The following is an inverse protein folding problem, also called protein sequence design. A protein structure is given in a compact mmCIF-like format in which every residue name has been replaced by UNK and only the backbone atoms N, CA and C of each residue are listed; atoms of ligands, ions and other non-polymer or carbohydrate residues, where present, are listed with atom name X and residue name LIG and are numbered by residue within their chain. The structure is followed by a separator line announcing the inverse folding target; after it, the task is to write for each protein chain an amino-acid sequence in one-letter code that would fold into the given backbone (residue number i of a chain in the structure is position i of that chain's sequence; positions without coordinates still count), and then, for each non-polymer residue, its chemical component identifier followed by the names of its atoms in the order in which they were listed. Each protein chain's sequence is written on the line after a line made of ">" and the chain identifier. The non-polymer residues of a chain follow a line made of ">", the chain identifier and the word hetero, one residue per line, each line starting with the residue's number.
data_IF_472515112935
#
_entry.id   IF_472515112935
#
_cell.length_a   1.000
_cell.length_b   1.000
_cell.length_c   1.000
_cell.angle_alpha   90.00
_cell.angle_beta   90.00
_cell.angle_gamma   90.00
#
_symmetry.space_group_name_H-M   'P 1'
#
loop_
_entity.id
_entity.type
_entity.pdbx_description
1 polymer ?
#
# COMPACT_ATOMS: atom_id res chain seq x y z
N UNK A 1 15.41 -5.48 10.72
CA UNK A 1 16.60 -5.33 10.34
C UNK A 1 17.83 -6.07 10.83
N UNK A 2 18.29 -5.80 11.90
CA UNK A 2 19.45 -6.64 13.15
C UNK A 2 18.73 -8.11 13.00
N UNK A 3 17.89 -8.04 13.43
CA UNK A 3 17.08 -9.88 14.26
C UNK A 3 16.83 -10.74 12.34
N UNK A 4 16.89 -10.39 11.21
CA UNK A 4 16.80 -11.02 10.08
C UNK A 4 18.21 -11.28 9.97
N UNK A 5 19.17 -10.61 10.13
CA UNK A 5 20.48 -10.35 9.83
C UNK A 5 20.96 -11.30 10.59
N UNK A 6 20.98 -11.58 11.85
CA UNK A 6 21.38 -12.85 13.14
C UNK A 6 20.61 -14.05 11.78
N UNK A 7 19.04 -13.77 12.01
CA UNK A 7 18.99 -15.07 11.74
C UNK A 7 19.36 -16.04 10.54
N UNK A 8 19.92 -15.20 9.26
CA UNK A 8 20.36 -15.73 8.28
C UNK A 8 21.53 -15.63 8.00
N UNK A 9 22.03 -15.77 9.43
CA UNK A 9 23.83 -15.48 9.11
C UNK A 9 25.02 -14.96 8.51
N UNK A 10 24.38 -13.43 8.61
CA UNK A 10 24.51 -12.32 7.55
C UNK A 10 25.49 -11.38 8.25
N UNK A 11 26.46 -10.13 7.74
CA UNK A 11 27.10 -9.20 8.74
C UNK A 11 25.71 -8.04 8.80
N UNK A 12 25.43 -7.94 10.29
CA UNK A 12 24.47 -6.77 10.07
C UNK A 12 24.98 -5.90 9.57
N UNK A 13 23.77 -4.69 9.13
CA UNK A 13 23.71 -3.69 8.35
C UNK A 13 24.42 -2.88 9.02
N UNK A 14 24.42 -2.88 10.35
CA UNK A 14 24.90 -1.42 11.07
C UNK A 14 25.09 -2.71 11.97
N UNK A 15 26.24 -1.89 13.09
CA UNK A 15 26.95 -2.87 14.21
C UNK A 15 25.78 -2.32 15.60
N UNK A 16 24.84 -1.74 15.84
CA UNK A 16 24.09 -1.28 16.59
C UNK A 16 22.48 -0.98 16.38
N UNK A 17 21.45 -0.92 16.85
CA UNK A 17 20.29 -0.57 16.67
C UNK A 17 20.37 1.27 16.95
N UNK A 18 21.01 1.76 17.78
CA UNK A 18 21.29 3.70 17.63
C UNK A 18 22.20 4.04 16.38
N UNK A 19 23.15 2.62 15.50
CA UNK A 19 24.12 3.37 14.68
C UNK A 19 23.09 2.96 13.41
N UNK A 20 21.99 2.00 13.48
CA UNK A 20 21.15 1.91 12.28
C UNK A 20 19.78 3.28 12.37
N UNK A 21 19.91 3.46 13.30
CA UNK A 21 18.67 4.71 13.54
C UNK A 21 19.83 6.13 12.91
N UNK A 22 21.05 6.30 13.02
CA UNK A 22 22.06 7.16 12.43
C UNK A 22 21.65 7.50 11.53
N UNK A 23 21.68 6.50 10.49
CA UNK A 23 21.82 6.37 9.41
C UNK A 23 20.95 6.44 8.44
N UNK A 24 19.84 7.20 9.23
CA UNK A 24 18.17 7.28 8.57
C UNK A 24 18.11 8.69 8.48
N UNK A 25 19.31 9.44 8.34
CA UNK A 25 19.55 10.86 8.29
C UNK A 25 20.37 10.82 6.49
N UNK A 26 19.10 10.92 5.76
CA UNK A 26 19.47 11.34 3.65
C UNK A 26 19.30 12.33 3.82
N UNK A 27 19.96 13.11 2.51
CA UNK A 27 20.06 13.93 1.98
C UNK A 27 19.30 14.20 0.98
N UNK A 28 19.01 13.08 0.09
CA UNK A 28 18.52 12.95 -1.22
C UNK A 28 17.70 11.81 -1.19
N UNK A 29 17.08 11.37 -2.10
CA UNK A 29 16.26 9.92 -2.24
C UNK A 29 17.61 8.92 -2.48
N UNK A 30 18.06 9.28 -3.34
CA UNK A 30 20.06 8.27 -3.80
C UNK A 30 20.58 8.00 -2.60
N UNK A 31 20.79 8.66 -1.77
CA UNK A 31 21.25 8.19 -0.27
C UNK A 31 20.10 7.49 0.76
N UNK A 32 18.97 7.40 0.58
CA UNK A 32 17.43 6.66 0.78
C UNK A 32 17.75 5.52 0.19
N UNK A 33 17.46 4.87 -0.83
CA UNK A 33 17.69 4.10 -1.85
C UNK A 33 18.87 3.30 -1.17
N UNK A 34 19.80 3.49 -1.41
CA UNK A 34 21.00 2.95 -1.32
C UNK A 34 20.96 1.95 0.30
N UNK A 35 20.56 2.80 0.80
CA UNK A 35 20.23 2.27 2.72
C UNK A 35 19.24 1.15 2.70
N UNK A 36 17.83 1.87 1.84
CA UNK A 36 16.52 0.35 1.88
C UNK A 36 17.17 -0.61 0.66
N UNK A 37 18.21 -0.54 -0.06
CA UNK A 37 18.23 -1.83 -0.91
C UNK A 37 19.20 -2.92 -0.09
N UNK A 38 20.12 -2.26 1.10
CA UNK A 38 20.92 -2.73 1.71
C UNK A 38 20.24 -3.07 3.10
N UNK A 39 18.94 -2.81 3.36
CA UNK A 39 18.26 -3.01 4.42
C UNK A 39 17.51 -4.71 3.45
N UNK A 40 16.94 -4.52 2.57
CA UNK A 40 16.79 -5.44 1.56
C UNK A 40 17.37 -6.77 2.09
N UNK A 41 18.55 -6.73 1.43
CA UNK A 41 19.54 -7.58 1.67
C UNK A 41 19.54 -8.49 2.64
N UNK A 42 19.37 -7.85 3.62
CA UNK A 42 18.79 -9.49 5.02
C UNK A 42 17.71 -10.32 4.93
N UNK A 43 17.26 -10.05 3.77
CA UNK A 43 15.65 -10.73 3.67
C UNK A 43 15.94 -12.26 2.95
N UNK A 44 15.98 -13.35 3.03
CA UNK A 44 16.70 -14.63 2.51
C UNK A 44 15.56 -15.36 2.80
N UNK A 45 14.38 -15.61 3.64
CA UNK A 45 13.83 -16.97 3.77
C UNK A 45 12.36 -16.25 3.29
N UNK A 46 11.70 -17.32 3.10
CA UNK A 46 10.01 -16.74 3.43
C UNK A 46 9.18 -16.33 4.88
N UNK A 47 10.15 -16.71 5.44
CA UNK A 47 9.91 -16.28 7.12
C UNK A 47 10.06 -15.18 6.87
N UNK A 48 11.11 -14.28 6.09
CA UNK A 48 11.32 -13.14 6.63
C UNK A 48 10.72 -12.19 5.97
N UNK A 49 9.85 -12.53 4.79
CA UNK A 49 8.64 -11.50 4.24
C UNK A 49 7.67 -11.85 4.92
N UNK A 50 7.27 -13.11 5.33
CA UNK A 50 6.32 -12.84 6.45
C UNK A 50 6.01 -12.41 7.99
N UNK A 51 7.49 -12.44 8.38
CA UNK A 51 7.50 -11.55 9.47
C UNK A 51 7.38 -10.22 9.80
N UNK A 52 7.90 -9.57 8.37
CA UNK A 52 8.29 -8.54 7.87
C UNK A 52 6.97 -7.70 7.65
N UNK A 53 6.34 -8.59 6.71
CA UNK A 53 4.98 -7.80 6.27
C UNK A 53 3.95 -7.94 7.43
N UNK A 54 3.90 -8.83 8.36
CA UNK A 54 3.24 -9.02 9.50
C UNK A 54 3.54 -7.76 10.29
N UNK A 55 4.95 -7.71 10.73
CA UNK A 55 5.02 -6.49 11.35
C UNK A 55 4.56 -5.34 11.14
N UNK A 56 4.41 -4.73 9.81
CA UNK A 56 3.54 -3.53 9.15
C UNK A 56 2.54 -3.81 9.24
N UNK A 57 1.84 -5.07 8.88
CA UNK A 57 -0.27 -5.56 8.40
C UNK A 57 -0.19 -4.81 10.62
N UNK A 58 0.58 -5.36 11.42
CA UNK A 58 0.06 -5.32 13.12
C UNK A 58 0.31 -4.06 13.42
N UNK A 59 1.34 -2.76 12.72
CA UNK A 59 1.65 -1.88 13.11
C UNK A 59 0.49 -0.67 12.15
N UNK A 60 -0.33 -1.36 11.04
CA UNK A 60 -1.57 -0.26 10.19
C UNK A 60 -2.30 -0.39 10.88
N UNK A 61 -2.86 -1.81 11.08
CA UNK A 61 -4.15 -2.22 11.86
C UNK A 61 -4.02 -1.07 13.13
N UNK A 62 -3.23 -1.14 13.94
CA UNK A 62 -3.23 -0.65 15.60
C UNK A 62 -3.24 1.04 15.10
N UNK A 63 -3.08 1.46 13.82
CA UNK A 63 -3.34 3.14 13.07
C UNK A 63 -4.90 3.06 12.51
N UNK A 64 -5.69 1.85 12.55
CA UNK A 64 -7.16 2.09 12.06
C UNK A 64 -6.90 1.80 10.66
N UNK A 65 -5.98 1.40 10.27
CA UNK A 65 -5.43 1.06 8.23
C UNK A 65 -6.95 -0.20 8.05
N UNK A 66 -8.06 0.06 7.35
CA UNK A 66 -8.18 -1.12 7.11
C UNK A 66 -8.46 -1.70 5.72
N UNK A 67 -7.57 -1.03 4.99
CA UNK A 67 -7.11 -1.17 3.74
C UNK A 67 -5.38 -0.97 3.42
N UNK A 68 -4.79 -1.61 2.85
CA UNK A 68 -3.48 -1.96 2.64
C UNK A 68 -3.04 -2.38 0.93
N UNK A 69 -2.97 -1.74 -0.05
CA UNK A 69 -2.44 -1.36 -1.14
C UNK A 69 -0.42 -1.12 -1.22
N UNK A 70 -0.36 -2.57 -1.03
CA UNK A 70 1.49 -2.26 -0.46
C UNK A 70 2.47 -2.75 -1.83
N UNK A 71 3.14 -1.60 -2.18
CA UNK A 71 3.92 -1.97 -2.80
C UNK A 71 5.02 -2.63 -2.80
N UNK A 72 5.86 -3.57 -3.70
CA UNK A 72 6.87 -4.38 -3.48
C UNK A 72 7.91 -4.33 -5.04
N UNK A 73 9.40 -4.77 -4.28
CA UNK A 73 9.91 -4.80 -6.10
C UNK A 73 10.49 -6.08 -6.03
N UNK A 74 10.17 -7.18 -7.45
CA UNK A 74 10.40 -8.02 -7.05
C UNK A 74 12.35 -8.52 -7.68
N UNK A 75 12.89 -6.95 -8.26
CA UNK A 75 14.15 -6.97 -9.19
C UNK A 75 15.19 -7.25 -7.76
N UNK A 76 14.87 -6.65 -6.56
CA UNK A 76 15.25 -6.37 -5.57
C UNK A 76 16.06 -7.70 -4.87
N UNK A 77 15.12 -8.25 -4.70
CA UNK A 77 15.02 -9.68 -4.19
C UNK A 77 15.79 -10.69 -4.97
N UNK A 78 15.28 -10.73 -6.80
CA UNK A 78 15.76 -11.48 -7.73
C UNK A 78 17.65 -11.29 -7.51
N UNK A 79 18.08 -9.92 -7.75
CA UNK A 79 18.93 -9.55 -7.51
C UNK A 79 19.89 -10.08 -6.42
N UNK A 80 19.19 -10.14 -4.96
CA UNK A 80 19.53 -10.86 -3.96
C UNK A 80 19.88 -12.46 -3.98
N UNK A 81 19.20 -13.09 -5.41
CA UNK A 81 19.30 -14.68 -5.62
C UNK A 81 18.57 -16.02 -4.85
N UNK A 82 17.62 -14.80 -4.37
CA UNK A 82 16.23 -15.35 -4.22
C UNK A 82 15.02 -15.68 -5.48
N UNK A 83 14.49 -17.07 -5.17
CA UNK A 83 13.38 -17.24 -5.69
C UNK A 83 12.25 -16.55 -5.53
N UNK A 84 10.93 -16.12 -7.11
CA UNK A 84 9.98 -15.85 -6.31
C UNK A 84 8.87 -16.70 -5.43
N UNK A 85 9.28 -17.83 -5.40
CA UNK A 85 8.34 -18.45 -4.01
C UNK A 85 9.19 -18.44 -2.70
N UNK A 86 10.34 -17.72 -2.29
CA UNK A 86 10.43 -17.47 -1.67
C UNK A 86 9.58 -16.46 -0.85
N UNK A 87 10.12 -14.73 -1.85
CA UNK A 87 9.39 -13.47 -0.96
C UNK A 87 7.59 -13.76 -1.36
N UNK A 88 7.44 -13.92 -2.63
CA UNK A 88 5.86 -14.25 -2.91
C UNK A 88 5.27 -14.99 -1.71
N UNK A 89 5.85 -16.01 -1.52
CA UNK A 89 5.58 -17.53 -0.83
C UNK A 89 5.14 -16.64 0.74
N UNK A 90 5.89 -15.31 1.19
CA UNK A 90 5.97 -14.97 2.53
C UNK A 90 5.09 -14.02 2.24
N UNK A 91 4.85 -12.92 1.20
CA UNK A 91 3.62 -11.69 1.45
C UNK A 91 2.44 -12.45 1.16
N UNK A 92 2.35 -13.35 0.74
CA UNK A 92 1.07 -14.24 0.12
C UNK A 92 0.24 -14.30 1.47
N UNK A 93 0.91 -15.01 2.68
CA UNK A 93 0.74 -15.81 3.68
C UNK A 93 1.03 -14.94 4.50
N UNK A 94 1.44 -13.92 5.02
CA UNK A 94 1.07 -12.24 5.34
C UNK A 94 -0.12 -12.11 5.53
N UNK A 95 -0.44 -11.69 4.14
CA UNK A 95 -2.16 -10.88 3.77
C UNK A 95 -3.21 -11.74 3.96
N UNK A 96 -2.93 -13.16 4.19
CA UNK A 96 -4.02 -14.15 3.68
C UNK A 96 -4.12 -14.08 5.73
N UNK A 97 -2.83 -13.97 6.88
CA UNK A 97 -2.94 -13.87 7.84
C UNK A 97 -3.61 -12.52 8.52
N UNK A 98 -3.44 -11.38 7.89
CA UNK A 98 -4.01 -10.13 8.52
C UNK A 98 -5.10 -10.08 7.88
N UNK A 99 -5.84 -10.77 7.00
CA UNK A 99 -7.01 -10.48 6.68
C UNK A 99 -7.74 -11.20 7.75
N UNK A 100 -7.63 -12.65 8.33
CA UNK A 100 -8.33 -13.41 8.65
C UNK A 100 -7.79 -13.00 10.12
N UNK A 101 -7.26 -12.84 10.63
CA UNK A 101 -6.44 -12.34 12.57
C UNK A 101 -6.17 -10.70 12.83
N UNK A 102 -6.56 -9.40 11.59
CA UNK A 102 -6.38 -8.35 11.51
C UNK A 102 -8.22 -7.78 11.13
N UNK A 103 -8.67 -8.17 10.00
CA UNK A 103 -9.36 -7.65 9.65
C UNK A 103 -8.59 -6.67 8.58
N UNK A 104 -7.87 -6.81 8.38
CA UNK A 104 -7.48 -5.70 7.15
C UNK A 104 -6.87 -6.22 5.97
N UNK A 105 -8.22 -5.42 4.80
CA UNK A 105 -7.37 -5.98 3.70
C UNK A 105 -5.83 -5.83 3.17
N UNK A 106 -5.34 -6.42 2.11
CA UNK A 106 -4.00 -6.39 1.41
C UNK A 106 -4.11 -6.70 0.00
N UNK A 107 -3.77 -6.24 -0.66
CA UNK A 107 -3.01 -5.83 -2.05
C UNK A 107 -2.01 -5.38 -2.32
N UNK A 108 -1.59 -6.62 -2.88
CA UNK A 108 0.12 -6.04 -3.93
C UNK A 108 0.29 -5.80 -4.69
N UNK A 109 1.09 -4.34 -5.11
CA UNK A 109 1.25 -3.36 -6.35
C UNK A 109 3.02 -3.95 -6.39
N UNK A 110 3.14 -4.85 -7.94
CA UNK A 110 4.51 -5.22 -8.07
C UNK A 110 5.37 -4.16 -9.08
N UNK A 111 6.05 -3.49 -8.28
CA UNK A 111 6.74 -2.34 -8.71
C UNK A 111 7.88 -2.74 -9.66
N UNK A 112 7.62 -2.02 -10.90
CA UNK A 112 9.11 -2.30 -11.78
C UNK A 112 10.33 -0.94 -11.24
N UNK A 113 11.68 -1.41 -11.35
CA UNK A 113 12.46 -0.47 -10.97
C UNK A 113 13.12 0.88 -11.89
N UNK A 114 12.96 1.69 -11.88
CA UNK A 114 13.06 2.78 -12.82
C UNK A 114 14.98 2.83 -13.57
N UNK A 115 15.76 2.59 -12.51
CA UNK A 115 17.47 2.60 -12.39
C UNK A 115 17.73 1.31 -13.42
N UNK A 116 16.93 0.23 -13.32
CA UNK A 116 17.18 -1.08 -14.56
C UNK A 116 16.76 -0.85 -15.52
N UNK A 117 17.18 -1.82 -16.04
CA UNK A 117 16.84 -1.76 -18.06
C UNK A 117 15.32 -2.28 -18.64
N UNK A 118 14.98 -2.13 -18.91
CA UNK A 118 13.53 -2.03 -19.45
C UNK A 118 13.54 -3.75 -19.79
N UNK A 119 14.32 -4.07 -20.33
CA UNK A 119 14.42 -5.61 -20.28
C UNK A 119 14.03 -6.15 -19.27
N UNK A 120 15.00 -5.73 -17.63
CA UNK A 120 14.80 -5.83 -16.78
C UNK A 120 13.27 -6.29 -16.50
N UNK A 121 12.86 -5.25 -16.47
CA UNK A 121 11.06 -5.21 -16.16
C UNK A 121 10.16 -6.09 -17.03
N UNK A 122 10.59 -6.25 -18.16
CA UNK A 122 9.61 -7.07 -19.23
C UNK A 122 9.63 -8.52 -18.47
N UNK A 123 10.91 -8.27 -18.33
CA UNK A 123 11.88 -10.18 -17.50
C UNK A 123 10.79 -10.67 -16.72
N UNK A 124 10.81 -9.38 -15.23
CA UNK A 124 10.09 -9.14 -13.92
C UNK A 124 8.72 -9.40 -14.38
N UNK A 125 7.87 -8.81 -15.16
CA UNK A 125 6.68 -9.30 -15.83
C UNK A 125 6.04 -10.77 -16.05
N UNK A 126 7.33 -10.96 -16.71
CA UNK A 126 7.16 -12.37 -16.85
C UNK A 126 7.03 -13.30 -16.01
N UNK A 127 8.03 -13.28 -15.26
CA UNK A 127 8.23 -14.25 -14.03
C UNK A 127 6.92 -13.95 -12.92
N UNK A 128 6.55 -13.03 -13.66
CA UNK A 128 5.21 -12.49 -12.14
C UNK A 128 4.21 -13.52 -12.70
N UNK A 129 4.20 -13.96 -13.48
CA UNK A 129 2.90 -14.65 -14.28
C UNK A 129 2.02 -15.63 -13.37
N UNK A 130 3.08 -16.17 -12.80
CA UNK A 130 2.23 -17.52 -11.98
C UNK A 130 1.42 -17.23 -10.64
N UNK A 131 1.95 -15.64 -10.47
CA UNK A 131 1.63 -15.01 -9.01
C UNK A 131 0.73 -13.78 -9.13
N UNK A 132 0.39 -13.85 -9.74
CA UNK A 132 -0.50 -12.83 -10.48
C UNK A 132 -1.74 -12.81 -9.94
N UNK A 133 -2.56 -13.78 -9.60
CA UNK A 133 -3.45 -14.22 -9.60
C UNK A 133 -3.75 -14.73 -7.70
N UNK A 134 -2.70 -14.19 -7.17
CA UNK A 134 -2.40 -14.19 -5.33
C UNK A 134 -2.26 -13.25 -4.64
N UNK A 135 -3.08 -12.01 -5.49
CA UNK A 135 -3.53 -10.63 -4.81
C UNK A 135 -2.49 -9.66 -5.40
N UNK A 136 -1.95 -9.64 -6.59
CA UNK A 136 -1.12 -8.27 -7.53
C UNK A 136 -2.60 -8.00 -8.28
N UNK A 137 -3.04 -6.67 -8.18
CA UNK A 137 -3.82 -5.79 -8.56
C UNK A 137 -3.25 -4.52 -9.73
N UNK A 138 -2.18 -4.68 -9.41
CA UNK A 138 -1.47 -3.46 -10.13
C UNK A 138 0.63 -3.56 -10.28
N UNK A 139 0.10 -3.13 -11.41
CA UNK A 139 2.15 -2.42 -11.71
C UNK A 139 2.16 -1.05 -11.21
N UNK A 140 3.71 -0.58 -10.53
CA UNK A 140 3.67 0.26 -10.25
C UNK A 140 5.32 0.43 -10.91
N UNK A 141 5.90 1.66 -10.57
CA UNK A 141 6.92 2.40 -11.44
C UNK A 141 7.91 3.46 -10.36
N UNK A 142 8.85 2.77 -9.78
CA UNK A 142 9.67 3.38 -8.63
C UNK A 142 10.77 3.59 -8.70
N UNK A 143 12.04 3.77 -7.91
CA UNK A 143 12.99 3.92 -7.50
C UNK A 143 13.66 5.36 -7.90
N UNK A 144 14.48 5.41 -8.16
CA UNK A 144 15.23 6.95 -8.47
C UNK A 144 14.46 7.51 -9.98
N UNK A 145 13.98 8.82 -9.94
CA UNK A 145 13.11 9.15 -10.54
C UNK A 145 14.26 10.32 -11.56
N UNK A 146 15.34 11.00 -11.20
CA UNK A 146 15.84 11.82 -12.03
C UNK A 146 16.64 11.12 -13.38
N UNK A 147 16.56 11.23 -14.09
CA UNK A 147 17.05 10.90 -15.13
C UNK A 147 16.42 9.67 -15.68
N UNK A 148 15.17 8.92 -15.05
CA UNK A 148 14.06 8.07 -15.43
C UNK A 148 13.16 7.61 -15.65
N UNK A 149 12.77 8.73 -17.17
CA UNK A 149 10.93 9.21 -17.49
C UNK A 149 10.34 7.79 -17.57
N UNK A 150 8.68 8.11 -17.19
CA UNK A 150 8.24 7.23 -17.31
C UNK A 150 7.60 6.57 -18.56
N UNK A 151 8.05 7.38 -19.59
CA UNK A 151 7.56 6.68 -21.09
C UNK A 151 8.57 5.84 -21.67
N UNK A 152 10.01 5.76 -21.24
CA UNK A 152 10.59 4.07 -21.19
C UNK A 152 9.70 2.98 -20.78
N UNK A 153 8.70 3.17 -20.11
CA UNK A 153 8.78 2.08 -19.75
C UNK A 153 7.03 1.47 -20.12
N UNK A 154 6.49 2.24 -21.45
CA UNK A 154 5.40 2.36 -21.59
C UNK A 154 4.98 0.41 -22.41
N UNK A 155 5.89 -0.06 -22.74
CA UNK A 155 5.56 -1.22 -23.49
C UNK A 155 5.46 -2.32 -22.69
N UNK A 156 5.79 -1.85 -21.36
CA UNK A 156 5.70 -3.05 -20.01
C UNK A 156 4.73 -3.04 -19.55
N UNK A 157 4.15 -1.70 -19.25
CA UNK A 157 2.99 -1.11 -18.49
C UNK A 157 1.64 -1.77 -19.68
N UNK A 158 2.41 -1.05 -20.75
CA UNK A 158 1.23 -1.95 -22.00
C UNK A 158 0.63 -3.57 -21.73
N UNK A 159 1.60 -3.68 -21.90
CA UNK A 159 1.62 -5.33 -21.37
C UNK A 159 1.16 -5.80 -20.31
N UNK A 160 1.11 -5.24 -18.83
CA UNK A 160 0.59 -5.78 -17.89
C UNK A 160 -0.94 -4.97 -17.96
N UNK A 161 -1.62 -4.03 -18.74
CA UNK A 161 -2.59 -3.66 -19.01
C UNK A 161 -3.38 -5.12 -19.57
N UNK A 162 -3.01 -5.55 -20.59
CA UNK A 162 -2.93 -6.73 -21.42
C UNK A 162 -3.30 -8.16 -20.64
N UNK A 163 -2.92 -7.94 -19.34
CA UNK A 163 -2.86 -8.78 -18.51
C UNK A 163 -4.44 -8.80 -17.55
N UNK A 164 -4.86 -7.57 -17.29
CA UNK A 164 -5.77 -7.23 -16.82
C UNK A 164 -5.30 -6.57 -15.04
N UNK A 165 -3.95 -5.93 -15.73
CA UNK A 165 -3.17 -5.33 -13.95
C UNK A 165 -3.66 -3.34 -14.17
N UNK A 166 -3.80 -3.18 -13.33
CA UNK A 166 -3.71 -1.86 -13.26
C UNK A 166 -2.42 -1.09 -12.64
N UNK A 167 -1.90 0.43 -13.05
CA UNK A 167 -0.94 1.13 -13.28
C UNK A 167 -1.21 2.07 -12.41
N UNK A 168 -0.48 2.19 -11.74
CA UNK A 168 0.42 3.48 -10.88
C UNK A 168 1.53 3.83 -11.10
N UNK A 169 2.62 4.81 -11.24
CA UNK A 169 3.73 5.34 -10.58
C UNK A 169 4.30 6.78 -9.54
N UNK A 170 5.64 6.70 -9.26
CA UNK A 170 5.97 7.55 -8.76
C UNK A 170 6.20 8.49 -9.86
N UNK A 171 5.65 9.81 -9.81
CA UNK A 171 5.71 10.60 -10.99
C UNK A 171 5.68 12.19 -10.24
N UNK A 172 6.62 13.07 -9.86
CA UNK A 172 6.50 14.53 -9.37
C UNK A 172 6.78 14.56 -8.01
N UNK A 173 7.53 13.79 -7.36
CA UNK A 173 8.43 13.72 -6.27
C UNK A 173 9.61 14.68 -6.67
N UNK A 174 10.54 14.23 -6.86
CA UNK A 174 11.89 14.87 -7.67
C UNK A 174 12.11 15.22 -8.73
N UNK A 175 11.07 14.62 -10.15
CA UNK A 175 10.83 14.84 -11.20
C UNK A 175 10.08 15.81 -11.44
N UNK A 176 10.35 16.17 -12.96
CA UNK A 176 9.39 17.85 -13.70
C UNK A 176 8.41 17.22 -13.87
N UNK A 177 7.34 18.26 -13.92
CA UNK A 177 5.73 17.82 -13.94
C UNK A 177 5.29 17.07 -15.17
N UNK A 178 6.18 17.31 -16.33
CA UNK A 178 5.92 16.48 -17.57
C UNK A 178 6.64 15.03 -17.27
N UNK A 179 6.89 14.56 -15.90
CA UNK A 179 6.87 13.00 -15.74
C UNK A 179 5.34 12.72 -15.47
N UNK A 180 4.74 13.36 -14.65
CA UNK A 180 3.09 13.29 -14.34
C UNK A 180 2.24 13.06 -15.95
N UNK A 181 2.56 13.94 -16.77
CA UNK A 181 2.16 14.21 -17.54
C UNK A 181 2.09 12.34 -18.52
N UNK A 182 3.72 12.04 -18.61
CA UNK A 182 4.08 10.75 -19.08
C UNK A 182 3.20 9.89 -18.00
N UNK A 183 3.09 9.69 -17.22
CA UNK A 183 2.73 8.92 -16.21
C UNK A 183 1.14 8.35 -16.78
N UNK A 184 -0.15 10.05 -16.58
CA UNK A 184 -0.60 9.99 -16.95
C UNK A 184 -1.34 9.58 -18.70
N UNK A 185 -0.56 10.19 -19.80
CA UNK A 185 -0.36 10.11 -20.76
C UNK A 185 -0.22 8.81 -21.82
N UNK A 186 1.19 8.17 -21.01
CA UNK A 186 1.86 7.30 -21.92
C UNK A 186 1.61 5.87 -21.35
N UNK A 187 1.92 5.77 -19.45
CA UNK A 187 1.71 5.08 -18.87
C UNK A 187 -0.10 4.37 -18.51
N UNK A 188 -0.38 5.13 -18.61
CA UNK A 188 -2.43 5.30 -18.54
C UNK A 188 -2.60 4.84 -16.82
N UNK A 189 -1.58 5.74 -16.05
CA UNK A 189 -1.69 5.18 -14.32
C UNK A 189 -3.47 5.83 -14.47
N UNK A 190 -3.58 4.97 -13.04
CA UNK A 190 -4.77 5.32 -12.09
C UNK A 190 -4.71 6.02 -11.34
N UNK A 191 -3.24 6.08 -10.79
CA UNK A 191 -2.92 7.25 -9.60
C UNK A 191 -2.20 7.35 -10.28
N UNK A 192 -1.09 8.73 -9.15
CA UNK A 192 0.05 9.04 -9.28
C UNK A 192 0.72 9.57 -8.24
N UNK A 193 1.91 7.90 -7.64
CA UNK A 193 2.28 8.60 -6.60
C UNK A 193 2.85 9.68 -6.33
N UNK A 194 3.15 10.46 -5.17
CA UNK A 194 3.65 11.66 -4.91
C UNK A 194 2.46 12.73 -5.97
N UNK A 195 3.54 13.07 -7.00
CA UNK A 195 2.94 13.86 -7.75
C UNK A 195 2.79 15.70 -7.35
N UNK A 196 3.56 16.21 -6.51
CA UNK A 196 3.39 16.82 -5.60
C UNK A 196 4.25 18.04 -6.09
N UNK A 197 4.64 17.64 -7.39
CA UNK A 197 5.38 18.97 -8.13
C UNK A 197 4.62 19.24 -9.49
N UNK A 198 2.65 18.71 -9.06
CA UNK A 198 1.83 19.10 -10.16
C UNK A 198 1.28 20.73 -10.04
N UNK A 199 2.24 21.31 -8.90
CA UNK A 199 1.26 23.05 -8.43
C UNK A 199 2.36 23.67 -9.07
N UNK A 200 3.78 23.13 -9.52
CA UNK A 200 4.53 24.39 -10.62
C UNK A 200 3.99 23.98 -12.37
N UNK A 201 2.82 23.20 -12.65
CA UNK A 201 2.58 22.87 -13.92
C UNK A 201 0.45 23.47 -13.47
N UNK A 202 0.02 24.72 -14.16
CA UNK A 202 -1.41 24.69 -13.72
C UNK A 202 -1.66 24.33 -14.56
N UNK A 203 -1.99 24.25 -16.23
CA UNK A 203 -2.48 22.92 -16.94
C UNK A 203 -1.97 21.64 -16.21
N UNK A 204 -1.71 21.43 -15.84
CA UNK A 204 -0.97 19.93 -15.01
C UNK A 204 -2.23 19.83 -14.18
N UNK A 205 -2.13 20.64 -13.03
CA UNK A 205 -3.34 20.45 -11.78
C UNK A 205 -4.90 20.59 -12.34
N UNK A 206 -5.17 21.48 -13.08
CA UNK A 206 -6.46 21.15 -13.99
C UNK A 206 -6.57 20.21 -14.36
N UNK A 207 -5.65 19.38 -15.39
CA UNK A 207 -6.18 18.29 -15.70
C UNK A 207 -6.55 17.33 -14.73
N UNK A 208 -5.98 17.04 -13.62
CA UNK A 208 -6.03 16.05 -12.45
C UNK A 208 -7.16 16.08 -11.74
N UNK A 209 -7.47 18.03 -11.75
CA UNK A 209 -8.77 17.68 -11.36
C UNK A 209 -10.16 17.66 -12.24
N UNK A 210 -9.83 17.42 -13.36
CA UNK A 210 -10.66 17.29 -14.02
C UNK A 210 -11.04 16.04 -14.34
N UNK A 211 -9.84 15.09 -14.75
CA UNK A 211 -9.80 13.53 -14.87
C UNK A 211 -10.31 12.86 -13.29
N UNK A 212 -9.89 13.22 -12.35
CA UNK A 212 -10.63 12.91 -10.61
C UNK A 212 -8.91 12.21 -10.46
N UNK A 213 -7.56 12.20 -11.08
CA UNK A 213 -6.89 11.24 -10.93
C UNK A 213 -5.91 11.67 -9.14
N UNK A 214 -5.98 10.25 -8.67
CA UNK A 214 -5.21 10.75 -6.95
C UNK A 214 -3.84 10.61 -7.13
N UNK A 215 -3.74 11.62 -5.96
CA UNK A 215 -2.58 11.94 -5.89
C UNK A 215 -1.63 11.11 -3.99
N UNK A 216 -1.10 10.28 -4.42
CA UNK A 216 -1.04 9.77 -2.72
C UNK A 216 0.27 10.44 -2.41
N UNK A 217 -0.12 11.34 -1.57
CA UNK A 217 1.40 12.26 -0.91
C UNK A 217 1.38 11.64 0.22
N UNK A 218 2.73 11.85 -0.06
CA UNK A 218 3.65 11.30 1.78
C UNK A 218 4.24 12.28 2.24
N UNK A 219 3.99 13.05 3.45
CA UNK A 219 4.16 14.67 3.39
C UNK A 219 5.50 14.28 4.69
N UNK A 220 5.84 13.07 4.89
CA UNK A 220 6.68 12.90 6.01
C UNK A 220 8.12 12.60 5.13
N UNK A 221 7.49 11.53 4.20
CA UNK A 221 8.66 11.30 2.97
C UNK A 221 8.98 12.59 2.26
N UNK A 222 8.37 13.24 1.81
CA UNK A 222 8.52 14.44 1.15
C UNK A 222 9.16 14.99 1.86
N UNK A 223 9.25 15.55 2.88
CA UNK A 223 9.94 16.23 3.97
C UNK A 223 11.45 15.62 4.17
N UNK A 224 12.01 14.48 4.63
CA UNK A 224 13.05 13.51 4.91
C UNK A 224 13.78 13.49 3.59
N UNK A 225 13.05 13.61 2.58
CA UNK A 225 13.66 13.68 1.06
C UNK A 225 14.41 15.11 0.86
N UNK A 226 13.59 16.07 1.39
CA UNK A 226 14.11 17.51 0.94
C UNK A 226 13.27 18.13 -0.16
N UNK A 227 12.03 17.26 -0.79
CA UNK A 227 10.78 17.75 -1.64
C UNK A 227 10.44 19.41 -1.10
N UNK A 228 10.68 20.20 -2.22
CA UNK A 228 9.98 21.60 -2.10
C UNK A 228 11.19 22.47 -0.79
N UNK A 229 12.28 22.46 -0.63
CA UNK A 229 13.27 23.06 0.08
C UNK A 229 13.07 24.01 0.99
N UNK A 230 13.02 24.00 1.97
CA UNK A 230 12.11 25.40 2.83
C UNK A 230 10.80 25.81 2.75
N UNK A 231 10.04 25.17 1.50
CA UNK A 231 8.60 25.59 0.87
C UNK A 231 7.94 24.51 1.32
N UNK A 232 8.06 23.04 1.77
CA UNK A 232 7.31 21.74 1.26
C UNK A 232 5.94 22.42 2.74
N UNK A 233 5.98 23.14 3.74
CA UNK A 233 4.75 23.17 4.45
C UNK A 233 3.66 24.19 3.72
N UNK A 234 3.97 25.04 3.24
CA UNK A 234 3.36 25.84 1.99
C UNK A 234 2.60 25.25 0.93
N UNK A 235 3.54 24.47 0.44
CA UNK A 235 3.32 23.59 -0.98
C UNK A 235 1.99 22.64 -0.37
N UNK A 236 2.20 21.65 0.51
CA UNK A 236 1.55 20.76 1.19
C UNK A 236 0.24 21.57 1.65
N UNK A 237 0.34 22.78 2.25
CA UNK A 237 -1.04 23.96 2.02
C UNK A 237 -1.81 24.04 1.21
N UNK A 238 -1.06 24.10 0.04
CA UNK A 238 -1.64 24.49 -1.32
C UNK A 238 -2.46 23.39 -2.05
N UNK A 239 -1.72 22.50 -1.59
CA UNK A 239 -1.96 21.12 -2.29
C UNK A 239 -3.68 20.67 -1.98
N UNK A 240 -3.46 20.55 -0.26
CA UNK A 240 -4.56 20.01 0.41
C UNK A 240 -6.07 20.49 0.12
N UNK A 241 -5.65 21.99 0.21
CA UNK A 241 -6.64 23.29 -0.41
C UNK A 241 -7.33 23.36 -1.38
N UNK A 242 -6.34 22.70 -2.31
CA UNK A 242 -7.07 23.20 -4.03
C UNK A 242 -7.81 22.18 -4.38
N UNK A 243 -9.07 22.74 -4.60
CA UNK A 243 -10.23 22.17 -5.01
C UNK A 243 -10.56 21.35 -6.12
N UNK A 244 -10.92 19.92 -5.90
CA UNK A 244 -11.19 19.13 -6.71
C UNK A 244 -10.20 18.24 -6.92
N UNK A 245 -8.96 18.27 -6.13
CA UNK A 245 -7.65 17.43 -6.39
C UNK A 245 -7.94 16.41 -5.09
N UNK A 246 -7.70 15.19 -5.60
CA UNK A 246 -7.96 14.15 -5.08
C UNK A 246 -6.82 13.39 -4.12
N UNK A 247 -6.46 14.02 -3.36
CA UNK A 247 -5.02 13.83 -2.27
C UNK A 247 -5.23 12.49 -1.45
N UNK A 248 -4.60 11.50 -1.54
CA UNK A 248 -4.76 11.08 0.10
C UNK A 248 -3.35 11.26 0.88
N UNK A 249 -2.90 10.54 1.92
CA UNK A 249 -2.08 11.02 2.79
C UNK A 249 -1.56 9.43 3.03
N UNK A 250 -0.07 9.19 2.68
CA UNK A 250 0.61 8.21 3.13
C UNK A 250 1.79 7.92 3.59
N UNK A 251 2.37 7.22 3.97
CA UNK A 251 3.22 6.77 5.32
C UNK A 251 4.58 6.43 3.82
N UNK A 252 4.37 6.08 2.63
CA UNK A 252 5.38 5.30 2.02
C UNK A 252 6.56 4.38 2.94
N UNK A 253 7.90 4.68 2.96
CA UNK A 253 9.04 3.76 3.66
C UNK A 253 8.83 4.34 5.08
N UNK A 254 7.53 3.96 6.10
CA UNK A 254 7.23 4.81 7.31
C UNK A 254 8.50 4.21 8.50
N UNK A 255 9.18 2.74 8.15
CA UNK A 255 10.21 2.45 9.10
C UNK A 255 11.63 3.45 9.07
N UNK A 256 11.54 3.94 7.76
CA UNK A 256 13.03 4.95 7.20
C UNK A 256 12.69 6.45 7.41
N UNK A 257 11.38 6.53 7.13
CA UNK A 257 11.03 7.87 7.47
C UNK A 257 10.38 8.39 9.22
N UNK A 258 10.45 7.16 10.11
CA UNK A 258 10.03 7.28 11.28
C UNK A 258 8.46 7.82 11.66
N UNK A 259 7.43 7.56 10.40
CA UNK A 259 5.99 7.98 10.48
C UNK A 259 5.26 7.20 9.91
N UNK A 260 4.58 6.13 10.68
CA UNK A 260 3.24 5.17 10.14
C UNK A 260 2.02 6.55 9.38
N UNK A 261 0.86 6.11 8.68
CA UNK A 261 0.14 6.82 7.84
C UNK A 261 -0.38 8.08 9.14
N UNK A 262 -0.81 7.85 10.47
CA UNK A 262 -1.13 8.75 11.37
C UNK A 262 -0.73 9.39 11.60
N UNK A 263 1.08 9.64 11.63
CA UNK A 263 1.95 10.16 11.87
C UNK A 263 2.27 11.46 10.68
N UNK A 264 1.62 11.04 9.60
CA UNK A 264 1.80 12.20 8.26
C UNK A 264 0.04 12.65 8.24
N UNK A 265 -1.00 12.28 8.95
CA UNK A 265 -1.82 12.66 9.05
C UNK A 265 -1.60 14.07 9.94
N UNK A 266 -1.01 13.69 11.09
CA UNK A 266 -0.65 14.77 12.51
C UNK A 266 -0.31 15.69 11.75
N UNK A 267 1.40 15.37 11.10
CA UNK A 267 2.14 15.98 10.56
C UNK A 267 1.59 17.31 9.93
N UNK A 268 0.93 16.81 8.37
CA UNK A 268 0.15 17.26 7.86
C UNK A 268 -0.83 18.33 8.39
N UNK A 269 -1.45 17.82 9.30
CA UNK A 269 -2.88 18.73 9.53
C UNK A 269 -2.22 19.95 10.22
N UNK A 270 -1.00 19.64 11.13
CA UNK A 270 -0.63 21.04 11.92
C UNK A 270 0.76 21.49 11.01
N UNK A 271 1.01 21.80 9.88
CA UNK A 271 1.34 22.35 8.84
C UNK A 271 0.44 22.87 7.94
N UNK A 272 -0.44 22.68 7.74
CA UNK A 272 -1.43 23.10 6.78
C UNK A 272 -2.55 23.16 7.76
N UNK A 273 -2.76 23.57 8.70
CA UNK A 273 -3.88 24.06 9.31
C UNK A 273 -4.98 23.36 9.00
N UNK A 274 -5.33 22.08 9.20
CA UNK A 274 -6.39 21.41 8.93
C UNK A 274 -7.29 20.86 10.03
N UNK A 275 -8.47 21.00 9.61
CA UNK A 275 -9.52 20.46 10.86
C UNK A 275 -10.14 19.30 10.76
N UNK A 276 -10.77 18.82 11.62
CA UNK A 276 -11.49 17.18 11.52
C UNK A 276 -11.53 16.98 10.09
N UNK A 277 -12.67 17.60 9.68
CA UNK A 277 -13.48 17.77 8.44
C UNK A 277 -12.15 17.59 7.14
N UNK A 278 -11.29 18.47 7.19
CA UNK A 278 -10.35 18.18 6.30
C UNK A 278 -9.42 16.93 6.69
N UNK A 279 -9.41 16.51 7.55
CA UNK A 279 -8.62 15.03 8.02
C UNK A 279 -9.40 13.66 7.43
N UNK A 280 -10.72 14.12 7.78
CA UNK A 280 -11.78 13.23 7.43
C UNK A 280 -11.77 12.84 5.49
N UNK A 281 -12.05 13.77 5.28
CA UNK A 281 -12.00 13.85 3.69
C UNK A 281 -10.69 13.88 3.01
N UNK A 282 -9.71 13.77 3.49
CA UNK A 282 -8.76 12.76 2.90
C UNK A 282 -8.27 11.49 2.93
N UNK A 283 -9.00 11.12 4.36
CA UNK A 283 -9.63 9.46 4.29
C UNK A 283 -10.23 9.37 3.56
N UNK A 284 -11.38 9.94 3.29
CA UNK A 284 -12.57 9.11 2.57
C UNK A 284 -11.89 9.36 0.74
N UNK A 285 -11.02 10.19 0.60
CA UNK A 285 -10.28 10.61 -0.02
C UNK A 285 -9.47 8.87 -0.67
N UNK A 286 -8.80 8.61 0.29
CA UNK A 286 -7.92 7.47 0.13
C UNK A 286 -8.84 6.07 -0.66
N UNK A 287 -10.23 5.72 0.20
CA UNK A 287 -11.27 5.05 0.27
C UNK A 287 -11.36 4.58 -1.71
N UNK A 288 -12.05 6.12 -2.24
CA UNK A 288 -12.08 6.41 -3.17
C UNK A 288 -10.87 6.03 -4.17
N UNK A 289 -9.78 6.06 -4.02
CA UNK A 289 -8.39 5.81 -4.95
C UNK A 289 -8.18 4.38 -4.71
N UNK A 290 -8.71 4.33 -3.56
CA UNK A 290 -8.06 2.04 -3.56
C UNK A 290 -9.10 1.50 -4.39
N UNK A 291 -7.99 0.66 -5.26
CA UNK A 291 -8.59 -0.75 -6.03
C UNK A 291 -9.52 -1.60 -5.72
N UNK A 292 -9.91 -1.28 -4.42
CA UNK A 292 -10.44 -2.37 -3.63
C UNK A 292 -12.17 -3.09 -4.75
N UNK A 293 -12.66 -1.91 -5.58
CA UNK A 293 -13.60 -2.16 -6.40
C UNK A 293 -13.46 -3.18 -7.53
N UNK A 294 -12.18 -3.97 -7.59
CA UNK A 294 -12.15 -4.87 -8.81
C UNK A 294 -12.51 -4.04 -10.42
N UNK A 295 -11.65 -4.81 -11.41
CA UNK A 295 -12.05 -4.06 -12.57
C UNK A 295 -13.06 -3.78 -13.35
N UNK A 296 -14.38 -3.57 -12.69
CA UNK A 296 -15.92 -3.14 -13.34
C UNK A 296 -14.93 -1.99 -13.67
N UNK A 297 -15.31 -1.59 -15.31
CA UNK A 297 -15.10 -0.75 -16.18
C UNK A 297 -16.05 -0.04 -16.30
N UNK A 298 -16.11 0.84 -15.00
CA UNK A 298 -17.36 1.93 -14.64
C UNK A 298 -16.46 3.27 -15.61
N UNK A 299 -16.95 3.76 -16.61
CA UNK A 299 -16.21 5.13 -17.24
C UNK A 299 -16.97 5.60 -16.03
N UNK A 300 -15.79 6.61 -15.40
CA UNK A 300 -16.45 8.26 -14.72
C UNK A 300 -17.36 8.81 -15.78
N UNK A 301 -18.77 8.71 -15.47
CA UNK A 301 -19.59 9.23 -16.35
C UNK A 301 -19.55 9.52 -17.61
N UNK A 302 -20.84 8.65 -18.47
CA UNK A 302 -21.46 9.00 -20.15
C UNK A 302 -22.32 8.41 -20.19
N UNK A 303 -23.50 9.52 -19.84
CA UNK A 303 -25.36 8.95 -19.88
C UNK A 303 -25.63 8.36 -21.29
N UNK A 304 -26.88 7.55 -20.82
CA UNK A 304 -27.64 6.93 -21.93
C UNK A 304 -27.49 5.95 -22.99
N UNK A 305 -28.89 4.91 -22.57
CA UNK A 305 -29.04 3.86 -23.66
C UNK A 305 -29.37 2.63 -23.41
N UNK A 306 -30.73 2.61 -23.98
CA UNK A 306 -31.47 1.13 -23.71
C UNK A 306 -30.87 0.61 -24.63
N UNK A 307 -30.61 -0.92 -24.54
CA UNK A 307 -31.54 -2.10 -25.23
C UNK A 307 -31.39 -3.44 -24.87
N UNK A 308 -32.02 -4.47 -24.92
CA UNK A 308 -31.97 -5.96 -24.50
C UNK A 308 -30.94 -6.57 -25.38
N UNK A 309 -30.90 -7.77 -25.03
CA UNK A 309 -31.02 -8.85 -25.84
C UNK A 309 -30.60 -10.17 -24.62
N UNK A 310 -31.54 -11.10 -24.87
CA UNK A 310 -31.22 -12.30 -24.09
C UNK A 310 -30.54 -13.85 -24.67
N UNK A 311 -30.33 -14.89 -23.83
CA UNK A 311 -30.05 -16.43 -24.06
C UNK A 311 -29.23 -16.63 -24.36
N UNK A 312 -27.99 -17.96 -23.96
CA UNK A 312 -28.94 -19.10 -23.43
C UNK A 312 -27.98 -20.35 -23.66
N UNK A 313 -27.98 -21.07 -22.69
CA UNK A 313 -27.92 -22.89 -22.87
C UNK A 313 -26.69 -23.30 -23.00
N UNK A 314 -25.75 -24.30 -22.20
CA UNK A 314 -25.84 -24.83 -20.92
C UNK A 314 -25.28 -26.57 -21.49
N UNK A 315 -25.27 -26.99 -19.96
CA UNK A 315 -24.92 -28.78 -20.17
C UNK A 315 -22.80 -29.16 -20.03
N UNK A 316 -23.09 -30.24 -19.14
CA UNK A 316 -23.41 -31.56 -18.66
C UNK A 316 -22.32 -32.04 -17.63
N UNK A 317 -22.62 -32.65 -17.01
CA UNK A 317 -22.11 -33.54 -15.86
C UNK A 317 -20.61 -34.57 -16.23
N UNK A 318 -20.19 -34.69 -15.80
CA UNK A 318 -19.30 -36.48 -15.63
C UNK A 318 -18.71 -36.54 -14.17
N UNK A 319 -19.17 -37.26 -13.36
CA UNK A 319 -18.71 -38.44 -12.59
C UNK A 319 -17.09 -38.94 -12.37
N UNK A 320 -16.21 -39.13 -11.87
CA UNK A 320 -16.08 -40.41 -10.51
C UNK A 320 -15.12 -39.91 -9.84
N UNK A 321 -15.06 -40.22 -8.39
CA UNK A 321 -13.86 -41.24 -7.62
C UNK A 321 -12.40 -41.14 -7.63
N UNK A 322 -11.91 -41.26 -6.44
CA UNK A 322 -10.81 -42.05 -6.16
C UNK A 322 -9.86 -41.71 -5.57
N UNK A 323 -9.89 -41.91 -4.30
CA UNK A 323 -8.81 -43.09 -3.53
C UNK A 323 -7.07 -41.89 -3.08
N UNK A 324 -6.82 -41.34 -1.84
CA UNK A 324 -6.22 -42.25 -0.66
C UNK A 324 -4.85 -42.03 -0.29
N UNK A 325 -4.42 -41.31 0.70
CA UNK A 325 -2.81 -41.42 1.24
C UNK A 325 -2.64 -40.00 1.20
N UNK A 326 -1.98 -39.53 1.95
CA UNK A 326 -1.52 -39.93 3.18
C UNK A 326 -0.43 -38.78 3.72
N UNK A 327 -0.90 -38.01 5.15
CA UNK A 327 0.09 -36.50 5.16
C UNK A 327 0.87 -37.05 6.37
N UNK A 328 1.70 -36.32 6.50
CA UNK A 328 2.50 -36.45 7.83
C UNK A 328 2.72 -34.71 8.46
N UNK A 329 2.54 -34.45 9.79
CA UNK A 329 2.24 -33.02 10.29
C UNK A 329 3.24 -32.47 11.24
N UNK A 330 4.37 -31.18 11.01
CA UNK A 330 4.71 -30.90 11.93
C UNK A 330 4.38 -29.94 12.74
N UNK A 331 4.69 -29.88 14.21
CA UNK A 331 3.98 -29.06 15.33
C UNK A 331 4.83 -28.15 15.27
N UNK A 332 4.72 -26.92 15.78
CA UNK A 332 4.90 -25.71 16.01
C UNK A 332 5.00 -24.98 17.23
N UNK A 333 6.34 -24.99 18.60
CA UNK A 333 6.93 -24.47 19.70
C UNK A 333 6.84 -23.36 19.95
N UNK A 334 5.81 -22.49 20.27
CA UNK A 334 5.58 -21.09 20.87
C UNK A 334 7.09 -20.61 21.57
N UNK A 335 7.75 -19.17 20.82
CA UNK A 335 8.88 -18.13 22.07
C UNK A 335 8.19 -16.99 21.62
N UNK A 336 8.05 -16.87 23.32
CA UNK A 336 7.84 -15.84 23.46
C UNK A 336 8.53 -14.52 23.11
N UNK A 337 8.22 -13.33 22.53
CA UNK A 337 8.91 -12.20 22.50
C UNK A 337 8.43 -11.11 22.88
N UNK A 338 9.61 -10.20 24.01
CA UNK A 338 9.05 -9.22 24.94
C UNK A 338 9.65 -8.45 24.12
N UNK A 339 8.23 -7.11 24.38
CA UNK A 339 7.65 -5.96 24.72
C UNK A 339 8.12 -5.01 25.25
N UNK A 340 8.94 -4.01 24.49
CA UNK A 340 9.78 -2.66 24.72
C UNK A 340 9.24 -1.89 24.62
N UNK A 341 7.81 -0.83 24.35
CA UNK A 341 7.37 -0.20 24.67
C UNK A 341 7.19 0.78 25.66
N UNK A 342 7.96 1.48 26.08
CA UNK A 342 7.89 2.88 27.23
C UNK A 342 8.13 4.04 27.03
N UNK A 343 7.48 5.10 26.34
CA UNK A 343 7.51 6.53 27.12
C UNK A 343 6.15 7.19 26.36
N UNK A 344 5.04 6.79 26.84
CA UNK A 344 4.24 8.01 27.27
C UNK A 344 2.39 7.30 27.54
N UNK A 345 1.89 7.89 28.65
CA UNK A 345 0.64 7.40 29.49
C UNK A 345 0.46 6.21 29.97
N UNK A 346 0.11 6.76 31.38
CA UNK A 346 -0.63 6.87 32.12
C UNK A 346 -1.83 5.33 32.36
N UNK A 347 -2.07 5.27 33.74
CA UNK A 347 -2.60 4.01 34.34
C UNK A 347 -4.20 4.04 34.29
N UNK A 348 -4.56 2.55 33.42
CA UNK A 348 -5.85 2.17 33.98
C UNK A 348 -5.75 0.63 33.90
N UNK A 349 -5.89 0.18 35.01
CA UNK A 349 -5.90 -1.83 34.74
C UNK A 349 -7.14 -2.02 34.95
N UNK A 350 -7.55 -3.11 33.90
CA UNK A 350 -8.27 -3.86 34.68
C UNK A 350 -8.14 -5.17 33.93
N UNK A 351 -8.19 -6.47 34.87
CA UNK A 351 -8.11 -7.46 34.29
C UNK A 351 -9.52 -8.31 34.25
N UNK A 352 -9.24 -9.71 33.36
CA UNK A 352 -10.26 -10.69 33.12
C UNK A 352 -9.35 -11.56 32.58
N UNK A 353 -9.16 -12.80 33.50
CA UNK A 353 -9.52 -14.03 33.40
C UNK A 353 -9.53 -14.71 32.06
N UNK A 354 -8.34 -15.86 31.69
CA UNK A 354 -8.70 -16.90 30.21
C UNK A 354 -9.57 -17.93 30.98
N UNK A 355 -9.60 -18.47 29.81
CA UNK A 355 -10.78 -19.12 29.70
C UNK A 355 -10.91 -19.84 28.08
N UNK A 356 -9.96 -21.51 28.20
CA UNK A 356 -9.42 -22.39 26.90
C UNK A 356 -11.11 -22.41 26.11
N UNK A 357 -10.93 -22.76 24.84
CA UNK A 357 -11.71 -22.85 24.08
C UNK A 357 -11.12 -23.72 22.66
N UNK A 358 -10.87 -25.28 22.55
CA UNK A 358 -10.23 -25.48 21.24
C UNK A 358 -11.65 -25.96 20.11
N UNK A 359 -11.94 -25.32 18.78
CA UNK A 359 -12.50 -25.45 17.97
C UNK A 359 -11.49 -25.54 16.53
N UNK A 360 -11.84 -26.39 15.67
CA UNK A 360 -11.24 -26.43 14.59
C UNK A 360 -12.54 -26.68 13.28
N UNK A 361 -12.60 -25.90 12.33
CA UNK A 361 -12.86 -26.30 11.01
C UNK A 361 -12.19 -25.08 9.99
N UNK A 362 -11.17 -25.44 9.41
CA UNK A 362 -11.59 -26.19 7.74
C UNK A 362 -12.18 -25.03 6.71
N UNK A 363 -11.51 -23.67 6.11
CA UNK A 363 -11.74 -23.96 4.56
C UNK A 363 -10.36 -25.05 3.89
N UNK A 364 -10.51 -25.61 2.62
CA UNK A 364 -9.56 -26.30 1.77
C UNK A 364 -9.87 -25.50 0.81
N UNK A 365 -9.00 -24.74 -0.22
CA UNK A 365 -9.53 -24.32 -1.35
C UNK A 365 -8.54 -25.39 -2.69
N UNK A 366 -8.51 -26.04 -3.50
CA UNK A 366 -7.75 -25.66 -4.62
C UNK A 366 -7.84 -26.74 -5.65
N UNK A 367 -8.14 -26.39 -6.95
CA UNK A 367 -7.86 -27.33 -8.34
C UNK A 367 -7.79 -26.00 -9.04
N UNK A 368 -6.31 -26.24 -9.83
CA UNK A 368 -6.36 -25.73 -11.11
C UNK A 368 -6.83 -26.13 -12.34
N UNK A 369 -7.39 -25.32 -13.00
CA UNK A 369 -8.23 -25.66 -14.26
C UNK A 369 -7.59 -24.36 -15.03
N UNK A 370 -7.92 -24.48 -16.39
CA UNK A 370 -7.99 -24.08 -17.59
C UNK A 370 -8.01 -22.47 -17.58
N UNK A 371 -7.17 -21.26 -17.77
CA UNK A 371 -7.25 -19.81 -17.83
C UNK A 371 -8.10 -19.57 -19.04
N UNK A 372 -9.66 -19.65 -18.44
CA UNK A 372 -10.69 -18.97 -18.90
C UNK A 372 -10.05 -17.42 -18.75
N UNK A 373 -10.84 -16.84 -19.54
CA UNK A 373 -10.22 -15.20 -19.03
C UNK A 373 -11.41 -14.43 -17.78
N UNK A 374 -11.45 -14.88 -17.07
CA UNK A 374 -11.96 -14.58 -16.04
C UNK A 374 -11.01 -13.23 -15.19
N UNK A 375 -11.89 -12.47 -14.60
CA UNK A 375 -10.96 -11.53 -13.91
C UNK A 375 -9.72 -11.47 -12.79
N UNK A 376 -8.83 -10.71 -13.10
CA UNK A 376 -7.66 -11.12 -12.60
C UNK A 376 -7.78 -10.79 -10.89
N UNK A 377 -7.78 -12.10 -9.75
CA UNK A 377 -7.71 -11.74 -8.29
C UNK A 377 -8.52 -11.54 -7.84
N UNK A 378 -9.89 -11.45 -7.63
CA UNK A 378 -11.02 -11.27 -6.59
C UNK A 378 -10.49 -11.85 -4.90
N UNK A 379 -9.59 -11.09 -4.53
CA UNK A 379 -9.32 -10.99 -3.15
C UNK A 379 -9.90 -9.91 -2.72
N UNK A 380 -11.05 -9.62 -2.96
CA UNK A 380 -12.12 -9.48 -1.79
C UNK A 380 -12.46 -7.75 -2.52
N UNK A 381 -13.19 -7.60 -3.76
CA UNK A 381 -14.01 -6.43 -3.97
C UNK A 381 -14.60 -6.30 -2.72
N UNK A 382 -14.79 -4.90 -2.32
CA UNK A 382 -15.53 -4.54 -0.87
C UNK A 382 -16.93 -4.16 -1.88
N UNK A 383 -18.22 -5.04 -1.89
CA UNK A 383 -19.52 -4.33 -2.44
C UNK A 383 -19.67 -3.28 -1.61
N UNK A 384 -20.54 -2.91 -2.34
CA UNK A 384 -21.08 -1.24 -2.30
C UNK A 384 -21.87 -1.07 -0.55
N UNK A 385 -21.88 -2.01 -0.27
CA UNK A 385 -22.40 -1.73 1.53
C UNK A 385 -21.17 -1.38 2.39
N UNK A 386 -19.91 -2.67 2.10
CA UNK A 386 -18.80 -2.03 3.20
C UNK A 386 -18.31 -0.40 2.65
N UNK A 387 -18.59 -0.01 1.85
CA UNK A 387 -18.10 1.55 1.54
C UNK A 387 -19.14 1.92 2.03
N UNK A 388 -20.41 2.18 2.27
CA UNK A 388 -21.14 2.66 3.04
C UNK A 388 -20.88 3.03 4.31
N UNK A 389 -20.71 1.72 5.05
CA UNK A 389 -20.34 1.29 6.31
C UNK A 389 -18.72 2.09 6.58
N UNK A 390 -17.92 2.36 5.78
CA UNK A 390 -16.99 3.13 6.26
C UNK A 390 -17.03 4.19 6.04
N UNK A 391 -18.23 4.98 4.88
CA UNK A 391 -17.80 6.51 4.87
C UNK A 391 -19.17 6.93 5.58
N UNK A 392 -20.15 5.89 6.40
CA UNK A 392 -20.69 6.16 7.86
C UNK A 392 -19.67 6.36 9.15
N UNK A 393 -18.76 5.40 9.11
CA UNK A 393 -17.74 5.32 10.22
C UNK A 393 -17.05 6.59 10.15
N UNK A 394 -16.28 6.79 9.10
CA UNK A 394 -15.23 8.11 8.97
C UNK A 394 -16.09 9.03 9.41
N UNK A 395 -17.80 9.25 8.96
CA UNK A 395 -18.53 10.30 9.12
C UNK A 395 -18.84 10.80 10.98
N UNK A 396 -18.85 9.48 11.31
CA UNK A 396 -19.18 9.34 13.06
C UNK A 396 -18.08 9.77 13.68
N UNK A 397 -16.65 9.48 13.09
CA UNK A 397 -15.51 9.50 14.22
C UNK A 397 -14.81 11.44 13.54
N UNK A 398 -15.45 11.93 12.73
CA UNK A 398 -15.44 12.99 12.40
C UNK A 398 -16.08 14.09 13.49
N UNK A 399 -17.55 13.80 13.81
CA UNK A 399 -18.13 14.24 14.51
C UNK A 399 -18.49 14.44 16.39
N UNK A 400 -17.47 12.73 16.18
CA UNK A 400 -17.33 12.58 18.02
C UNK A 400 -15.72 13.55 18.15
N UNK A 401 -14.69 13.59 17.02
CA UNK A 401 -13.65 14.31 17.19
C UNK A 401 -13.85 16.13 17.27
N UNK A 402 -15.04 16.17 16.54
CA UNK A 402 -15.03 18.11 16.80
C UNK A 402 -16.06 18.45 17.65
N UNK A 403 -16.89 17.22 18.81
CA UNK A 403 -17.69 17.60 19.80
C UNK A 403 -16.51 17.22 20.98
N UNK A 404 -15.44 16.53 21.14
CA UNK A 404 -14.56 16.46 21.76
C UNK A 404 -13.39 17.94 21.64
N UNK A 405 -13.39 18.38 20.82
CA UNK A 405 -12.26 19.70 20.59
C UNK A 405 -13.67 20.87 21.38
N UNK A 406 -14.72 20.75 20.63
CA UNK A 406 -15.81 21.76 21.24
C UNK A 406 -15.66 21.91 23.02
N UNK A 407 -16.25 20.96 23.01
CA UNK A 407 -15.52 20.11 24.91
C UNK A 407 -14.66 20.91 25.75
N UNK A 408 -13.49 20.55 24.84
CA UNK A 408 -12.32 21.05 25.66
C UNK A 408 -11.74 22.72 25.53
N UNK A 409 -12.84 22.91 24.43
CA UNK A 409 -12.43 24.52 24.19
C UNK A 409 -13.01 25.39 24.92
N UNK A 410 -14.17 24.78 25.68
CA UNK A 410 -15.12 25.33 26.46
C UNK A 410 -14.34 25.40 28.04
N UNK A 411 -14.28 24.04 28.29
CA UNK A 411 -13.14 24.34 29.13
C UNK A 411 -11.88 25.10 29.40
N UNK A 412 -11.17 25.24 28.36
CA UNK A 412 -10.22 26.05 28.90
C UNK A 412 -10.62 27.44 28.61
N UNK A 413 -11.61 28.18 28.25
CA UNK A 413 -12.34 29.04 28.10
C UNK A 413 -13.48 29.60 29.14
N UNK A 414 -13.40 28.54 30.05
CA UNK A 414 -13.79 28.62 31.88
C UNK A 414 -13.07 28.87 32.44
N UNK A 415 -12.04 28.56 32.22
CA UNK A 415 -10.73 28.64 33.30
C UNK A 415 -9.82 30.27 33.55
N UNK A 416 -9.84 30.75 32.46
CA UNK A 416 -9.17 32.15 32.17
C UNK A 416 -10.62 33.09 32.46
#
# INVERSE_FOLDING_TARGET
>A
MLALAGRNNLPPPYPSPEAARAAYNFSDLQDFLDLYYYGASVLRTRRDFFDLAMAYFKRAAAANVVRAEVFFDPQTHVQNGLAWSEFMGGLVAAAEAAEAGLGLSVAWIMCFRKDLSIEDADATLTAALPWLRRGIVAVGLDSSEAGHPPAAFAAVFERAAGLGLLAVAHAGEEGQPEYVWEALDVLHVRRVDHGVHCLDDPPLRQALVERRVPLTVCPVSNLRLGVYPGQLPQRLSELVRTPGLLVTVNSDDAAYFGAYVEGNYEWLAQVAGLGVADVARLAMNSLEASFIWGSSGGSVGGGGGLMSDEAGVGGEDLMSDGASGGGEGFGSEEGDVVDSSVALRGQVRVGVHEGGGKGAAMMRGRGVGRADGGALGARASWGPHRLAELRARVAELAAQAEAAMTSMAVEAGGRA
#
